data_IF_024251204114
#
_entry.id   IF_024251204114
#
_cell.length_a   1.000
_cell.length_b   1.000
_cell.length_c   1.000
_cell.angle_alpha   90.00
_cell.angle_beta   90.00
_cell.angle_gamma   90.00
#
_symmetry.space_group_name_H-M   'P 1'
#
loop_
_entity.id
_entity.type
_entity.pdbx_description
1 polymer ?
#
# COMPACT_ATOMS: atom_id res chain seq x y z
N UNK A 1 20.49 5.19 -1.10
CA UNK A 1 19.28 5.63 -1.50
C UNK A 1 18.22 4.03 -0.52
N UNK A 2 17.19 3.54 0.18
CA UNK A 2 16.36 2.74 1.34
C UNK A 2 16.04 2.07 -0.20
N UNK A 3 16.27 1.16 0.13
CA UNK A 3 15.52 0.40 -1.30
C UNK A 3 14.19 0.00 -0.27
N UNK A 4 12.46 0.47 -1.00
CA UNK A 4 11.39 0.24 -0.42
C UNK A 4 10.83 -0.91 -1.76
N UNK A 5 9.83 -1.19 -0.65
CA UNK A 5 9.43 -2.61 -1.40
C UNK A 5 7.74 -2.31 -1.01
N UNK A 6 6.99 -1.76 -2.02
CA UNK A 6 5.90 -0.65 -2.37
C UNK A 6 4.70 -2.05 -2.18
N UNK A 7 3.50 -1.25 -2.22
CA UNK A 7 2.57 -2.45 -1.41
C UNK A 7 1.23 -1.19 -2.93
N UNK A 8 1.12 -1.87 -3.94
CA UNK A 8 0.04 -1.37 -5.37
C UNK A 8 -1.39 -1.73 -4.45
N UNK A 9 -1.63 -0.26 -4.54
CA UNK A 9 -3.33 -0.65 -4.14
C UNK A 9 -3.58 0.02 -5.36
N UNK A 10 -4.79 -0.53 -6.07
CA UNK A 10 -5.63 -0.21 -7.38
C UNK A 10 -6.16 1.05 -7.46
N UNK A 11 -6.48 1.68 -7.67
CA UNK A 11 -7.09 3.29 -7.95
C UNK A 11 -8.49 2.75 -8.70
N UNK A 12 -9.44 2.89 -8.21
CA UNK A 12 -10.45 3.22 -9.21
C UNK A 12 -11.14 4.85 -9.12
N UNK A 13 -12.15 5.14 -9.89
CA UNK A 13 -12.81 6.60 -9.65
C UNK A 13 -12.77 7.23 -8.10
N UNK A 14 -13.76 6.13 -7.30
CA UNK A 14 -14.09 6.66 -6.01
C UNK A 14 -12.96 6.70 -5.28
N UNK A 15 -11.99 5.83 -5.15
CA UNK A 15 -11.18 6.24 -4.70
C UNK A 15 -10.14 7.01 -4.99
N UNK A 16 -9.93 7.45 -6.02
CA UNK A 16 -9.42 8.61 -6.53
C UNK A 16 -9.99 9.86 -5.82
N UNK A 17 -11.15 10.44 -6.07
CA UNK A 17 -12.33 11.32 -5.27
C UNK A 17 -12.06 11.34 -3.76
N UNK A 18 -11.72 10.21 -3.31
CA UNK A 18 -10.62 10.35 -1.80
C UNK A 18 -10.04 11.27 -1.72
N UNK A 19 -8.95 10.31 -2.80
CA UNK A 19 -7.47 11.22 -2.70
C UNK A 19 -7.52 12.63 -2.56
N UNK A 20 -8.06 13.12 -3.74
CA UNK A 20 -8.26 14.36 -4.08
C UNK A 20 -8.63 15.06 -3.13
N UNK A 21 -9.98 14.55 -1.96
CA UNK A 21 -9.99 15.52 -1.02
C UNK A 21 -9.22 15.61 0.30
N UNK A 22 -8.17 14.62 -0.32
CA UNK A 22 -6.77 14.45 0.93
C UNK A 22 -5.76 14.98 0.26
N UNK A 23 -5.95 15.66 -1.01
CA UNK A 23 -4.40 16.13 -1.15
C UNK A 23 -3.39 15.58 -2.00
N UNK A 24 -3.99 13.96 -2.30
CA UNK A 24 -3.13 13.09 -1.44
C UNK A 24 -2.90 12.22 -3.57
N UNK A 25 -3.62 12.82 -4.61
CA UNK A 25 -3.78 12.46 -5.96
C UNK A 25 -2.90 12.17 -6.78
N UNK A 26 -1.56 13.20 -6.42
CA UNK A 26 -0.53 13.38 -6.81
C UNK A 26 0.54 12.58 -6.57
N UNK A 27 0.39 11.42 -5.70
CA UNK A 27 0.86 10.47 -5.49
C UNK A 27 0.72 9.15 -6.54
N UNK A 28 -0.63 8.77 -6.78
CA UNK A 28 -0.95 8.32 -7.44
C UNK A 28 0.06 7.97 -9.23
N UNK A 29 0.45 6.61 -9.52
CA UNK A 29 0.75 6.18 -10.54
C UNK A 29 0.22 5.73 -11.50
N UNK A 30 -0.11 5.93 -12.97
CA UNK A 30 -0.58 5.62 -13.88
C UNK A 30 -0.02 4.62 -14.62
N UNK A 31 -0.91 3.40 -14.82
CA UNK A 31 -0.37 2.03 -14.73
C UNK A 31 -1.01 1.78 -16.13
N UNK A 32 -1.49 0.95 -16.61
CA UNK A 32 -2.00 -0.21 -18.01
C UNK A 32 -3.40 0.17 -18.12
N UNK A 33 -3.67 1.18 -19.67
CA UNK A 33 -4.98 0.93 -19.64
C UNK A 33 -5.81 2.47 -19.02
N UNK A 34 -5.00 3.86 -18.75
CA UNK A 34 -5.42 4.25 -17.27
C UNK A 34 -5.79 3.81 -16.13
N UNK A 35 -5.78 2.74 -15.62
CA UNK A 35 -5.87 2.26 -14.20
C UNK A 35 -4.80 2.90 -13.44
N UNK A 36 -5.29 3.62 -12.40
CA UNK A 36 -3.75 4.50 -11.39
C UNK A 36 -4.08 2.87 -10.05
N UNK A 37 -2.79 3.10 -9.73
CA UNK A 37 -1.78 2.93 -8.40
C UNK A 37 -1.42 3.28 -7.42
N UNK A 38 -1.75 3.41 -6.10
CA UNK A 38 -0.75 4.14 -4.89
C UNK A 38 0.23 3.14 -4.64
N UNK A 39 1.38 3.30 -5.01
CA UNK A 39 2.36 2.54 -3.95
C UNK A 39 2.72 3.25 -2.34
N UNK A 40 2.21 1.91 -1.81
CA UNK A 40 2.71 2.08 -0.65
C UNK A 40 4.04 1.75 0.15
N UNK A 41 4.72 2.69 -0.11
CA UNK A 41 6.32 2.20 0.75
C UNK A 41 6.52 1.60 1.61
N UNK A 42 7.23 0.33 1.73
CA UNK A 42 7.15 0.03 2.91
C UNK A 42 8.99 -0.85 2.78
N UNK A 43 9.06 -0.93 3.93
CA UNK A 43 10.63 -1.53 4.86
C UNK A 43 10.64 -2.85 4.58
N UNK A 44 11.51 -3.68 4.16
CA UNK A 44 12.07 -4.86 4.43
C UNK A 44 11.50 -5.59 6.13
N UNK A 45 11.90 -4.55 7.06
CA UNK A 45 11.56 -5.02 8.49
C UNK A 45 9.98 -5.02 8.55
N UNK A 46 9.13 -3.98 7.44
CA UNK A 46 7.64 -3.80 7.88
C UNK A 46 7.23 -5.28 6.52
N UNK A 47 7.86 -5.20 5.35
CA UNK A 47 7.27 -6.68 4.99
C UNK A 47 7.50 -7.72 5.83
N UNK A 48 8.40 -8.35 6.00
CA UNK A 48 8.74 -9.16 7.31
C UNK A 48 7.67 -9.65 8.26
N UNK A 49 7.21 -8.40 9.01
CA UNK A 49 6.12 -8.43 10.14
C UNK A 49 4.65 -8.76 9.52
N UNK A 50 4.29 -8.15 7.93
CA UNK A 50 3.48 -7.97 7.23
C UNK A 50 3.34 -9.27 6.84
N UNK A 51 3.89 -9.99 6.20
CA UNK A 51 3.68 -11.58 5.69
C UNK A 51 3.70 -12.40 7.17
N UNK A 52 4.26 -12.11 8.55
CA UNK A 52 3.95 -13.10 9.42
C UNK A 52 2.28 -12.57 9.69
N UNK A 53 1.80 -11.68 9.46
CA UNK A 53 0.23 -11.27 9.61
C UNK A 53 -0.30 -11.77 9.13
N UNK A 54 -0.27 -12.24 7.81
CA UNK A 54 -0.68 -12.64 6.43
C UNK A 54 -0.11 -13.71 5.59
N UNK A 55 -0.15 -14.38 6.06
CA UNK A 55 0.41 -15.98 5.49
C UNK A 55 0.32 -16.01 4.31
N UNK A 56 -0.68 -15.59 3.34
CA UNK A 56 -1.38 -16.11 2.15
C UNK A 56 -0.59 -14.59 0.93
N UNK A 57 0.10 -13.43 2.30
CA UNK A 57 0.29 -12.18 0.93
C UNK A 57 2.20 -13.11 0.58
N UNK A 58 2.54 -12.62 -0.52
CA UNK A 58 4.03 -12.98 -0.68
C UNK A 58 4.21 -11.86 -1.50
N UNK A 59 5.63 -11.90 -0.85
CA UNK A 59 6.80 -10.41 -1.36
C UNK A 59 6.91 -11.46 -2.47
N UNK A 60 7.48 -10.96 -3.95
CA UNK A 60 8.21 -11.13 -4.67
C UNK A 60 9.34 -9.90 -4.78
N UNK A 61 10.43 -10.77 -4.45
CA UNK A 61 12.09 -10.05 -4.43
C UNK A 61 12.26 -10.37 -5.66
N UNK A 62 11.90 -10.98 -6.78
CA UNK A 62 13.03 -11.57 -7.97
C UNK A 62 12.59 -10.59 -9.28
N UNK A 63 11.51 -9.64 -8.94
CA UNK A 63 11.20 -9.21 -9.84
C UNK A 63 10.26 -7.57 -9.65
N UNK A 64 9.29 -7.39 -9.61
CA UNK A 64 8.72 -6.07 -9.12
C UNK A 64 9.15 -5.44 -7.30
N UNK A 65 9.85 -6.64 -7.16
CA UNK A 65 10.11 -6.19 -5.36
C UNK A 65 8.90 -5.27 -4.73
N UNK A 66 7.53 -5.67 -4.83
CA UNK A 66 6.12 -5.58 -4.41
C UNK A 66 5.91 -6.64 -3.63
N UNK A 67 4.91 -6.60 -2.55
CA UNK A 67 3.60 -7.20 -1.98
C UNK A 67 2.72 -7.73 -2.99
N UNK A 68 2.94 -8.92 -3.37
CA UNK A 68 1.77 -9.81 -3.72
C UNK A 68 0.18 -10.36 -2.86
N UNK A 69 -0.72 -10.76 -3.00
CA UNK A 69 -1.23 -11.86 -2.97
C UNK A 69 -2.04 -11.11 -1.29
N UNK A 70 -1.90 -9.54 -0.97
CA UNK A 70 -2.51 -9.39 0.08
C UNK A 70 -3.88 -9.76 -0.25
N UNK A 71 -4.85 -9.80 0.80
CA UNK A 71 -6.19 -10.17 1.18
C UNK A 71 -6.87 -8.31 0.41
N UNK A 72 -8.20 -8.42 -0.02
CA UNK A 72 -8.31 -7.08 0.01
C UNK A 72 -8.54 -5.48 0.91
N UNK A 73 -9.20 -6.59 1.65
CA UNK A 73 -9.86 -5.71 2.95
C UNK A 73 -8.61 -5.29 3.39
N UNK A 74 -7.72 -6.22 3.94
CA UNK A 74 -6.34 -5.65 4.24
C UNK A 74 -5.99 -4.12 3.25
N UNK A 75 -5.51 -4.40 1.68
CA UNK A 75 -5.66 -2.87 1.15
C UNK A 75 -6.32 -2.13 1.28
N UNK A 76 -7.33 -2.36 1.54
CA UNK A 76 -8.82 -1.13 1.12
C UNK A 76 -8.65 -0.65 2.61
N UNK A 77 -7.88 -1.38 4.13
CA UNK A 77 -7.88 -0.89 4.83
C UNK A 77 -6.56 0.35 5.51
N UNK A 78 -5.28 -0.71 4.50
CA UNK A 78 -4.40 0.51 3.87
C UNK A 78 -4.54 1.75 3.44
N UNK A 79 -5.57 1.82 2.67
CA UNK A 79 -5.83 2.75 1.48
C UNK A 79 -7.05 3.90 2.37
N UNK A 80 -7.52 3.25 3.06
CA UNK A 80 -8.36 4.14 4.33
C UNK A 80 -7.51 4.93 5.26
N UNK A 81 -6.68 4.15 5.81
CA UNK A 81 -5.46 4.93 6.65
C UNK A 81 -4.73 6.04 5.64
N UNK A 82 -4.47 5.70 4.54
CA UNK A 82 -3.24 6.87 4.04
C UNK A 82 -4.32 7.79 3.54
N UNK A 83 -5.60 8.07 3.65
CA UNK A 83 -6.82 9.20 3.41
C UNK A 83 -6.68 9.09 4.73
N UNK A 84 -7.02 8.72 5.35
CA UNK A 84 -7.42 9.81 6.88
C UNK A 84 -6.23 10.45 7.40
N UNK A 85 -4.61 10.31 7.17
CA UNK A 85 -3.84 9.94 7.91
C UNK A 85 -3.54 11.24 7.00
N UNK A 86 -3.51 11.74 5.68
CA UNK A 86 -3.02 12.23 5.05
C UNK A 86 -1.46 12.34 4.78
N UNK A 87 -1.04 11.18 4.58
CA UNK A 87 0.32 10.52 4.71
C UNK A 87 0.28 9.00 3.57
N UNK A 88 0.84 9.00 2.87
CA UNK A 88 1.73 7.57 1.99
C UNK A 88 2.67 6.68 3.56
N UNK A 89 2.95 7.17 4.47
CA UNK A 89 3.84 6.38 5.51
C UNK A 89 3.14 5.91 6.41
N UNK A 90 2.80 4.97 5.68
CA UNK A 90 1.37 4.78 7.59
C UNK A 90 1.38 3.30 7.58
N UNK A 91 2.62 2.31 7.34
CA UNK A 91 2.96 0.76 7.23
C UNK A 91 3.38 0.85 8.72
N UNK A 92 3.62 1.48 8.96
CA UNK A 92 4.43 1.26 11.17
C UNK A 92 2.95 1.36 11.99
N UNK A 93 2.42 2.28 11.70
CA UNK A 93 1.15 2.36 12.73
C UNK A 93 -0.12 1.26 12.02
N UNK A 94 -0.02 0.68 10.63
CA UNK A 94 -1.38 -0.39 10.61
C UNK A 94 -0.55 -0.93 10.95
N UNK A 95 0.48 -1.96 11.25
CA UNK A 95 1.47 -2.52 11.69
C UNK A 95 1.58 -3.28 13.42
N UNK A 96 1.44 -1.90 14.29
CA UNK A 96 1.29 -1.39 15.33
C UNK A 96 -0.28 -1.40 15.85
N UNK A 97 -0.86 -1.30 14.84
CA UNK A 97 -2.58 -1.82 15.02
C UNK A 97 -2.77 -3.28 14.87
N UNK A 98 -2.05 -4.19 14.59
CA UNK A 98 -2.54 -5.72 13.97
C UNK A 98 -1.48 -6.53 15.40
N UNK A 99 -0.47 -5.43 16.13
CA UNK A 99 0.00 -6.07 17.29
C UNK A 99 1.56 -7.08 16.38
N UNK A 100 2.15 -6.47 15.08
CA UNK A 100 3.10 -6.68 14.66
C UNK A 100 4.74 -5.87 14.94
#
# INVERSE_FOLDING_TARGET
MAETYPINIWINEERFAKLQKAGLDGLTQDAFAGLKKLPVPNTMDQVQRLLKLYPKAKFDSATTKTIELLPRDVKDEIFDMVVASGKIDIMEDFLKKHGA
#
